data_IF_621988461795
#
_entry.id   IF_621988461795
#
_cell.length_a   1.000
_cell.length_b   1.000
_cell.length_c   1.000
_cell.angle_alpha   90.00
_cell.angle_beta   90.00
_cell.angle_gamma   90.00
#
_symmetry.space_group_name_H-M   'P 1'
#
loop_
_entity.id
_entity.type
_entity.pdbx_description
1 polymer ?
#
# COMPACT_ATOMS: atom_id res chain seq x y z
N UNK A 1 -13.79 -7.70 0.62
CA UNK A 1 -13.83 -6.31 -0.44
C UNK A 1 -12.37 -6.15 -0.97
N UNK A 2 -12.25 -6.14 -2.59
CA UNK A 2 -11.53 -5.55 -3.08
C UNK A 2 -10.73 -4.72 -2.82
N UNK A 3 -9.21 -4.47 -2.42
CA UNK A 3 -8.34 -3.18 -1.73
C UNK A 3 -7.97 -2.49 -2.89
N UNK A 4 -7.84 -0.97 -2.85
CA UNK A 4 -8.64 -0.40 -4.10
C UNK A 4 -6.64 -0.09 -4.25
N UNK A 5 -6.19 -0.35 -5.34
CA UNK A 5 -4.74 -0.21 -6.24
C UNK A 5 -4.76 1.03 -6.46
N UNK A 6 -3.95 1.65 -5.07
CA UNK A 6 -3.08 3.36 -4.82
C UNK A 6 -1.85 2.72 -4.99
N UNK A 7 -1.28 4.00 -6.13
CA UNK A 7 -0.12 3.89 -6.29
C UNK A 7 0.68 4.92 -5.04
N UNK A 8 2.21 5.12 -4.35
CA UNK A 8 2.73 5.87 -3.47
C UNK A 8 2.46 7.28 -4.33
N UNK A 9 2.45 7.28 -5.38
CA UNK A 9 2.31 9.29 -5.84
C UNK A 9 0.75 9.48 -5.85
N UNK A 10 -0.65 8.59 -5.33
CA UNK A 10 -1.44 8.99 -5.04
C UNK A 10 -1.53 9.12 -3.53
N UNK A 11 -0.67 7.82 -3.00
CA UNK A 11 -0.68 8.19 -1.29
C UNK A 11 -0.44 9.67 -0.91
N UNK A 12 0.66 10.09 -1.17
CA UNK A 12 1.13 11.42 -0.91
C UNK A 12 0.13 12.96 -1.13
N UNK A 13 -0.65 12.48 -2.46
CA UNK A 13 -1.28 13.59 -2.64
C UNK A 13 -2.86 13.09 -1.95
N UNK A 14 -3.17 12.02 -1.55
CA UNK A 14 -4.00 11.95 -0.24
C UNK A 14 -4.08 13.03 0.81
N UNK A 15 -2.87 13.47 1.10
CA UNK A 15 -2.49 14.71 2.15
C UNK A 15 -2.58 15.94 2.19
N UNK A 16 -2.82 16.23 0.71
CA UNK A 16 -3.13 17.40 -0.12
C UNK A 16 -4.43 17.91 -0.27
N UNK A 17 -5.89 16.75 0.18
CA UNK A 17 -7.00 17.07 -0.07
C UNK A 17 -7.40 17.60 1.01
N UNK A 18 -8.50 18.67 1.05
CA UNK A 18 -8.97 19.69 1.81
C UNK A 18 -10.13 18.97 2.19
N UNK A 19 -10.24 19.88 3.24
CA UNK A 19 -11.79 19.02 4.16
C UNK A 19 -13.12 19.90 3.25
N UNK A 20 -13.39 19.67 2.31
CA UNK A 20 -14.48 19.65 1.62
C UNK A 20 -14.91 18.79 0.59
N UNK A 21 -16.11 19.28 0.03
CA UNK A 21 -16.59 18.31 -0.88
C UNK A 21 -16.15 18.65 -2.44
N UNK A 22 -15.66 17.49 -2.53
CA UNK A 22 -15.21 17.37 -4.27
C UNK A 22 -16.50 16.62 -5.26
N UNK A 23 -16.53 16.66 -6.69
CA UNK A 23 -17.02 15.79 -7.65
C UNK A 23 -15.87 14.73 -8.04
N UNK A 24 -16.61 13.78 -7.85
CA UNK A 24 -15.81 12.20 -8.62
C UNK A 24 -14.64 13.51 -9.65
N UNK A 25 -14.66 13.98 -10.99
CA UNK A 25 -13.90 14.83 -11.78
C UNK A 25 -13.19 15.04 -10.89
N UNK A 26 -13.04 16.38 -10.12
CA UNK A 26 -12.11 16.95 -9.45
C UNK A 26 -11.44 16.52 -8.71
N UNK A 27 -12.01 15.41 -7.94
CA UNK A 27 -11.25 14.46 -6.66
C UNK A 27 -10.10 13.68 -7.72
N UNK A 28 -10.50 13.25 -8.94
CA UNK A 28 -9.78 12.64 -10.25
C UNK A 28 -8.69 13.12 -10.18
N UNK A 29 -8.53 14.86 -10.46
CA UNK A 29 -7.90 15.57 -10.99
C UNK A 29 -6.44 15.77 -9.96
N UNK A 30 -7.32 16.00 -8.66
CA UNK A 30 -6.57 16.36 -7.51
C UNK A 30 -5.14 14.84 -7.19
N UNK A 31 -6.07 13.54 -7.24
CA UNK A 31 -5.42 12.41 -7.17
C UNK A 31 -4.37 12.37 -8.76
N UNK A 32 -4.12 12.95 -9.14
CA UNK A 32 -4.04 12.78 -10.65
C UNK A 32 -4.56 10.71 -11.44
N UNK A 33 -5.84 10.63 -11.18
CA UNK A 33 -6.66 9.41 -11.60
C UNK A 33 -7.54 9.43 -12.64
N UNK A 34 -8.00 9.00 -13.22
CA UNK A 34 -9.20 8.78 -14.45
C UNK A 34 -10.38 9.26 -13.00
N UNK A 35 -11.05 9.78 -13.89
CA UNK A 35 -13.06 9.78 -12.97
C UNK A 35 -13.22 8.29 -12.93
N UNK A 36 -13.10 7.67 -13.83
CA UNK A 36 -13.07 6.31 -13.97
C UNK A 36 -12.70 5.36 -12.64
N UNK A 37 -11.38 5.56 -12.05
CA UNK A 37 -10.62 4.71 -11.42
C UNK A 37 -11.67 5.24 -10.03
N UNK A 38 -12.34 6.07 -10.01
CA UNK A 38 -12.94 6.99 -8.87
C UNK A 38 -13.90 5.99 -8.78
N UNK A 39 -14.81 6.38 -10.11
CA UNK A 39 -16.09 5.86 -10.27
C UNK A 39 -16.25 3.85 -9.89
N UNK A 40 -15.14 3.57 -10.74
CA UNK A 40 -15.42 1.98 -10.71
C UNK A 40 -14.70 1.31 -9.97
N UNK A 41 -13.69 2.00 -8.85
CA UNK A 41 -12.60 1.60 -8.31
C UNK A 41 -12.95 1.99 -6.60
N UNK A 42 -13.18 3.22 -6.80
CA UNK A 42 -12.85 3.42 -5.64
C UNK A 42 -14.23 3.56 -4.73
N UNK A 43 -15.33 4.11 -5.41
CA UNK A 43 -16.30 4.24 -4.87
C UNK A 43 -17.54 2.65 -4.67
N UNK A 44 -17.06 1.24 -5.78
CA UNK A 44 -17.41 0.14 -4.83
C UNK A 44 -16.51 -0.26 -4.06
N UNK A 45 -15.81 -0.18 -3.65
CA UNK A 45 -14.58 -0.29 -2.96
C UNK A 45 -14.90 0.19 -0.97
N UNK A 46 -15.88 1.36 -1.31
CA UNK A 46 -16.33 1.90 -0.27
C UNK A 46 -16.37 3.17 0.14
N UNK A 47 -15.49 3.80 -0.65
CA UNK A 47 -15.07 5.29 -0.50
C UNK A 47 -16.59 6.23 -0.32
N UNK A 48 -15.97 7.42 0.74
CA UNK A 48 -16.70 7.68 1.70
C UNK A 48 -17.59 8.94 0.30
N UNK A 49 -18.35 8.65 0.26
CA UNK A 49 -20.00 9.28 -0.80
C UNK A 49 -21.08 9.45 -0.19
N UNK A 50 -22.09 10.93 -0.79
CA UNK A 50 -22.80 11.42 -0.26
C UNK A 50 -23.46 11.74 -1.98
N UNK A 51 -24.36 11.16 -1.88
CA UNK A 51 -25.63 11.28 -3.59
C UNK A 51 -26.27 12.90 -2.71
N UNK A 52 -26.50 13.67 -3.56
CA UNK A 52 -27.52 14.75 -3.31
C UNK A 52 -28.74 14.90 -3.65
N UNK A 53 -30.08 15.21 -3.23
CA UNK A 53 -31.45 15.40 -3.97
C UNK A 53 -31.37 15.19 -5.29
N UNK A 54 -30.49 15.33 -6.56
CA UNK A 54 -30.06 15.78 -7.24
C UNK A 54 -29.44 14.60 -8.32
N UNK A 55 -28.94 13.65 -7.34
CA UNK A 55 -28.17 12.73 -7.74
C UNK A 55 -26.88 12.86 -8.36
N UNK A 56 -26.38 13.87 -7.91
CA UNK A 56 -24.87 13.88 -8.24
C UNK A 56 -24.12 13.20 -7.08
N UNK A 57 -23.25 12.81 -7.15
CA UNK A 57 -21.86 12.35 -6.38
C UNK A 57 -21.27 13.30 -5.81
N UNK A 58 -20.61 12.96 -4.45
CA UNK A 58 -19.63 14.24 -4.01
C UNK A 58 -19.00 13.48 -3.02
N UNK A 59 -18.08 13.70 -2.78
CA UNK A 59 -16.77 13.08 -1.85
C UNK A 59 -16.28 14.31 -0.80
N UNK A 60 -16.10 14.05 0.42
CA UNK A 60 -15.10 15.22 0.89
C UNK A 60 -13.89 14.12 1.06
N UNK A 61 -13.09 15.33 0.63
CA UNK A 61 -12.04 15.34 0.51
C UNK A 61 -11.04 14.45 1.48
N UNK A 62 -11.24 15.22 3.00
CA UNK A 62 -10.64 14.23 4.39
C UNK A 62 -10.86 13.31 4.75
N UNK A 63 -12.34 12.76 4.55
CA UNK A 63 -12.99 11.72 4.79
C UNK A 63 -12.37 10.46 3.88
N UNK A 64 -12.50 10.79 2.70
CA UNK A 64 -12.07 10.18 1.33
C UNK A 64 -9.82 9.88 1.68
N UNK A 65 -9.03 10.67 2.30
CA UNK A 65 -7.94 10.51 2.73
C UNK A 65 -7.79 9.35 4.07
N UNK A 66 -8.89 9.81 4.67
CA UNK A 66 -8.61 8.65 6.01
C UNK A 66 -8.88 7.05 5.32
N UNK A 67 -10.52 7.10 4.86
CA UNK A 67 -10.59 5.98 3.82
C UNK A 67 -9.70 5.20 3.46
N UNK A 68 -8.92 6.16 2.34
CA UNK A 68 -7.65 5.42 1.82
C UNK A 68 -6.93 4.98 2.74
N UNK A 69 -6.12 5.82 3.90
CA UNK A 69 -5.21 5.65 4.81
C UNK A 69 -5.89 4.32 5.70
N UNK A 70 -6.71 3.72 5.50
CA UNK A 70 -7.25 2.64 6.32
C UNK A 70 -7.00 1.35 5.07
N UNK A 71 -7.46 1.89 4.17
CA UNK A 71 -7.76 1.01 3.11
C UNK A 71 -6.42 0.38 2.93
N UNK A 72 -5.47 1.05 2.69
CA UNK A 72 -3.81 0.79 2.77
C UNK A 72 -3.08 0.30 4.15
N UNK A 73 -3.40 0.52 5.14
CA UNK A 73 -2.87 -0.12 6.12
C UNK A 73 -3.65 -1.22 6.56
N UNK A 74 -4.60 -1.99 5.34
CA UNK A 74 -4.84 -3.56 5.52
C UNK A 74 -4.52 -3.69 3.95
N UNK A 75 -4.14 -5.25 3.90
CA UNK A 75 -3.60 -6.12 2.71
C UNK A 75 -5.10 -6.03 2.35
N UNK A 76 -4.48 -7.06 1.25
CA UNK A 76 -6.14 -7.37 -0.09
C UNK A 76 -7.02 -8.31 0.61
N UNK A 77 -6.67 -8.58 1.57
CA UNK A 77 -6.96 -9.63 2.63
C UNK A 77 -8.18 -9.03 3.52
N UNK A 78 -7.59 -7.77 4.13
CA UNK A 78 -8.45 -6.82 5.11
C UNK A 78 -7.37 -7.60 6.92
N UNK A 79 -6.23 -7.69 6.42
CA UNK A 79 -5.54 -8.41 7.39
C UNK A 79 -4.01 -6.87 7.88
N UNK A 80 -4.13 -6.60 9.08
CA UNK A 80 -3.53 -5.46 8.86
C UNK A 80 -1.88 -5.81 8.02
N UNK A 81 -1.24 -5.02 7.41
CA UNK A 81 0.01 -4.70 7.00
C UNK A 81 1.36 -5.69 7.45
N UNK A 82 1.15 -7.15 7.31
CA UNK A 82 2.10 -7.70 8.42
C UNK A 82 3.65 -6.88 7.80
N UNK A 83 4.12 -6.32 8.74
CA UNK A 83 5.59 -6.20 8.88
C UNK A 83 6.36 -7.26 9.16
N UNK A 84 7.19 -8.23 7.82
CA UNK A 84 7.23 -8.98 7.82
C UNK A 84 8.49 -8.90 8.98
N UNK A 85 8.69 -10.01 9.82
CA UNK A 85 9.95 -9.72 11.32
C UNK A 85 11.09 -9.93 10.60
N UNK A 86 12.27 -9.87 11.12
CA UNK A 86 13.64 -9.97 10.32
C UNK A 86 14.41 -11.09 10.54
N UNK A 87 13.33 -12.09 10.08
CA UNK A 87 13.74 -13.48 9.71
C UNK A 87 13.07 -14.16 8.43
N UNK A 88 11.92 -12.91 7.80
CA UNK A 88 10.63 -13.27 7.29
C UNK A 88 11.67 -12.98 5.41
N UNK A 89 10.92 -14.01 4.63
CA UNK A 89 11.21 -13.20 3.26
C UNK A 89 10.16 -13.66 2.43
N UNK A 90 10.12 -12.76 1.29
CA UNK A 90 9.24 -12.96 0.04
C UNK A 90 10.00 -14.43 -0.59
N UNK A 91 9.29 -15.38 -0.89
CA UNK A 91 9.49 -15.87 -1.78
C UNK A 91 8.82 -15.93 -3.00
N UNK A 92 9.75 -15.49 -4.32
CA UNK A 92 9.37 -15.32 -5.54
C UNK A 92 8.70 -16.77 -6.00
N UNK A 93 9.31 -17.81 -5.72
CA UNK A 93 8.68 -18.82 -6.03
C UNK A 93 7.74 -19.49 -5.53
N UNK A 94 7.17 -19.60 -4.31
CA UNK A 94 6.30 -20.02 -3.26
C UNK A 94 5.11 -19.31 -3.64
N UNK A 95 5.00 -17.51 -4.14
CA UNK A 95 4.77 -16.74 -3.74
C UNK A 95 4.05 -15.80 -2.45
N UNK A 96 4.67 -16.59 -1.28
CA UNK A 96 4.70 -16.59 0.20
C UNK A 96 5.83 -15.89 1.06
N UNK A 97 4.84 -15.36 2.11
CA UNK A 97 5.83 -15.15 3.23
C UNK A 97 6.33 -16.54 3.73
N UNK A 98 7.73 -16.34 3.82
CA UNK A 98 8.44 -17.48 4.58
C UNK A 98 9.33 -17.16 5.58
N UNK A 99 9.61 -17.68 6.32
CA UNK A 99 11.03 -17.78 7.52
C UNK A 99 11.94 -18.67 6.65
N UNK A 100 13.12 -17.79 6.68
CA UNK A 100 14.35 -18.12 5.66
C UNK A 100 14.82 -19.19 6.78
N UNK A 101 15.65 -20.14 5.87
CA UNK A 101 16.77 -21.15 6.61
C UNK A 101 18.14 -20.19 6.66
N UNK A 102 18.86 -20.19 8.14
CA UNK A 102 20.19 -19.53 7.72
C UNK A 102 20.14 -17.93 7.36
N UNK A 103 18.93 -16.73 7.97
CA UNK A 103 19.13 -15.57 7.74
C UNK A 103 20.33 -14.99 7.98
N UNK A 104 21.25 -14.55 6.64
CA UNK A 104 22.43 -14.12 6.90
C UNK A 104 22.43 -12.13 6.23
N UNK A 105 23.08 -11.45 6.87
CA UNK A 105 23.29 -10.20 6.93
C UNK A 105 24.33 -9.57 6.02
N UNK A 106 23.86 -9.05 5.26
CA UNK A 106 25.59 -8.39 4.45
C UNK A 106 25.17 -6.60 4.09
N UNK A 107 26.06 -5.97 4.59
CA UNK A 107 26.06 -4.34 3.90
C UNK A 107 25.80 -4.13 2.82
N UNK A 108 25.13 -3.83 2.14
CA UNK A 108 24.72 -3.21 0.59
C UNK A 108 25.99 -3.14 0.01
N UNK A 109 26.60 -3.02 -0.96
CA UNK A 109 28.20 -2.71 -1.30
C UNK A 109 28.00 -1.76 -2.40
N UNK A 110 26.64 -0.74 -2.47
CA UNK A 110 26.43 0.25 -3.31
C UNK A 110 25.97 1.35 -2.97
N UNK A 111 25.18 0.46 -1.59
CA UNK A 111 24.00 1.45 -0.70
C UNK A 111 24.25 1.66 0.56
N UNK A 112 24.72 2.64 1.01
CA UNK A 112 25.32 2.67 2.76
C UNK A 112 23.94 3.03 3.36
N UNK A 113 23.44 2.31 4.76
CA UNK A 113 22.89 2.39 5.31
C UNK A 113 21.22 1.38 5.10
N UNK A 114 22.02 0.58 3.71
CA UNK A 114 21.10 -0.86 3.48
C UNK A 114 21.84 -1.88 3.84
N UNK A 115 20.96 -3.14 4.21
CA UNK A 115 21.34 -3.92 4.68
C UNK A 115 20.68 -5.27 4.06
N UNK A 116 21.45 -5.95 3.06
CA UNK A 116 20.83 -7.10 2.16
C UNK A 116 20.63 -8.44 3.31
N UNK A 117 19.59 -8.73 3.68
CA UNK A 117 18.96 -10.05 4.37
C UNK A 117 18.87 -11.30 3.24
N UNK A 118 19.39 -12.17 3.02
CA UNK A 118 19.46 -13.34 2.12
C UNK A 118 19.60 -14.36 2.79
N UNK A 119 18.38 -15.73 2.26
CA UNK A 119 18.19 -16.70 3.01
C UNK A 119 18.27 -18.11 1.90
N UNK A 120 17.84 -19.14 2.21
CA UNK A 120 16.64 -20.19 1.54
C UNK A 120 15.20 -20.16 2.31
N UNK A 121 14.72 -20.15 0.85
CA UNK A 121 13.07 -20.81 1.06
C UNK A 121 13.51 -22.61 2.09
N UNK A 122 12.34 -22.51 2.88
CA UNK A 122 12.46 -23.89 3.31
C UNK A 122 11.85 -24.78 2.37
N UNK A 123 10.56 -24.68 1.31
CA UNK A 123 9.74 -25.24 0.59
C UNK A 123 10.21 -25.08 -0.55
N UNK A 124 11.39 -24.79 -1.08
CA UNK A 124 11.78 -24.43 -2.79
C UNK A 124 13.03 -24.50 -2.80
N UNK A 125 13.67 -24.10 -1.82
CA UNK A 125 15.22 -24.23 -1.36
C UNK A 125 15.65 -22.60 -2.27
N UNK A 126 15.01 -21.89 -2.86
CA UNK A 126 15.14 -20.97 -3.62
C UNK A 126 15.82 -19.88 -2.61
N UNK A 127 16.89 -19.24 -3.42
CA UNK A 127 17.69 -18.08 -2.57
C UNK A 127 16.17 -16.65 -2.71
N UNK A 128 16.21 -16.84 -1.39
CA UNK A 128 15.15 -15.27 -1.15
C UNK A 128 16.09 -14.08 -0.65
N UNK A 129 16.27 -13.05 -1.37
CA UNK A 129 16.78 -11.53 -0.85
C UNK A 129 15.36 -10.70 -0.24
N UNK A 130 16.17 -10.24 0.36
CA UNK A 130 15.03 -8.95 1.09
C UNK A 130 16.58 -7.90 1.32
N UNK A 131 16.01 -6.51 0.95
CA UNK A 131 16.45 -5.47 1.72
C UNK A 131 16.03 -4.79 2.88
N UNK A 132 16.08 -4.54 3.86
CA UNK A 132 16.14 -3.93 5.20
C UNK A 132 16.80 -2.25 5.09
N UNK A 133 16.06 -1.50 5.28
CA UNK A 133 17.12 -0.13 5.71
C UNK A 133 17.16 -0.38 6.97
N UNK A 134 19.06 0.25 7.15
CA UNK A 134 19.56 0.31 8.29
C UNK A 134 19.04 1.41 9.19
N UNK A 135 17.64 0.83 9.97
CA UNK A 135 17.08 1.84 10.92
C UNK A 135 17.79 1.98 12.31
N UNK A 136 18.46 3.22 12.30
CA UNK A 136 18.33 3.65 13.80
C UNK A 136 17.36 3.70 14.60
N UNK A 137 17.52 2.50 16.00
CA UNK A 137 16.91 2.27 16.49
C UNK A 137 16.36 3.22 17.17
N UNK A 138 15.52 4.01 17.32
CA UNK A 138 14.73 4.62 18.09
C UNK A 138 13.07 4.20 18.49
#
# INVERSE_FOLDING_TARGET
MPVPKMSRGIVLKLGRLLDMMYKPGELAWELNVSTETVMRSYLPAGAPVMVDAQGKTWVNGKKFALWARECLATDRRGRAARTMSEQQGFCLRCNQVIEMINPRRQQHSQRQGVLQVYGKCPLCGAKVNRFVREGINQ
#
